data_IF_191805654686
#
_entry.id   IF_191805654686
#
_cell.length_a   1.000
_cell.length_b   1.000
_cell.length_c   1.000
_cell.angle_alpha   90.00
_cell.angle_beta   90.00
_cell.angle_gamma   90.00
#
_symmetry.space_group_name_H-M   'P 1'
#
loop_
_entity.id
_entity.type
_entity.pdbx_description
1 polymer ?
#
# COMPACT_ATOMS: atom_id res chain seq x y z
N UNK A 1 -4.08 -21.82 -42.84
CA UNK A 1 -3.64 -21.54 -41.42
C UNK A 1 -2.60 -21.45 -41.16
N UNK A 2 -2.23 -20.33 -40.33
CA UNK A 2 -0.89 -19.46 -40.07
C UNK A 2 -0.87 -19.51 -38.76
N UNK A 3 -0.06 -20.14 -37.86
CA UNK A 3 0.48 -20.07 -36.56
C UNK A 3 1.10 -19.21 -36.40
N UNK A 4 1.36 -18.14 -35.53
CA UNK A 4 2.19 -17.47 -35.40
C UNK A 4 2.65 -18.00 -33.65
N UNK A 5 3.84 -18.24 -33.67
CA UNK A 5 4.57 -18.56 -32.20
C UNK A 5 5.62 -17.56 -31.99
N UNK A 6 4.79 -16.51 -31.16
CA UNK A 6 5.48 -15.36 -30.45
C UNK A 6 6.67 -15.72 -29.60
N UNK A 7 8.20 -15.51 -30.02
CA UNK A 7 8.71 -15.93 -28.74
C UNK A 7 8.95 -14.94 -27.76
N UNK A 8 8.11 -15.41 -26.76
CA UNK A 8 8.57 -14.82 -25.28
C UNK A 8 9.96 -15.08 -24.59
N UNK A 9 10.50 -14.48 -24.66
CA UNK A 9 11.74 -14.39 -23.86
C UNK A 9 11.21 -14.37 -22.34
N UNK A 10 11.52 -15.58 -21.86
CA UNK A 10 10.84 -15.97 -20.17
C UNK A 10 12.45 -15.43 -20.06
N UNK A 11 12.62 -14.39 -19.43
CA UNK A 11 13.70 -13.59 -18.70
C UNK A 11 14.23 -14.85 -17.50
N UNK A 12 15.24 -15.65 -17.80
CA UNK A 12 15.62 -16.57 -16.40
C UNK A 12 16.86 -15.69 -15.89
N UNK A 13 15.99 -15.46 -14.65
CA UNK A 13 17.44 -14.72 -13.72
C UNK A 13 18.03 -15.41 -12.92
N UNK A 14 18.90 -15.14 -13.58
CA UNK A 14 20.15 -16.26 -13.33
C UNK A 14 20.79 -15.47 -11.27
N UNK A 15 20.68 -16.01 -10.84
CA UNK A 15 20.66 -15.69 -9.23
C UNK A 15 22.56 -15.75 -9.07
N UNK A 16 22.99 -14.87 -9.48
CA UNK A 16 24.49 -14.61 -8.28
C UNK A 16 24.88 -13.65 -8.29
N UNK A 17 24.13 -13.14 -6.98
CA UNK A 17 25.35 -12.42 -5.92
C UNK A 17 24.08 -12.29 -4.67
N UNK A 18 24.15 -13.53 -3.84
CA UNK A 18 23.87 -13.38 -2.17
C UNK A 18 24.52 -13.39 -1.73
N UNK A 19 24.39 -11.40 -1.41
CA UNK A 19 25.00 -10.71 -0.18
C UNK A 19 24.52 -9.13 -0.52
N UNK A 20 23.45 -8.99 -0.49
CA UNK A 20 22.39 -7.67 -0.62
C UNK A 20 21.85 -7.89 0.78
N UNK A 21 22.68 -7.20 1.43
CA UNK A 21 21.91 -6.91 3.09
C UNK A 21 20.52 -6.53 2.35
N UNK A 22 19.57 -6.83 2.98
CA UNK A 22 18.32 -6.59 2.57
C UNK A 22 17.84 -5.62 3.21
N UNK A 23 17.99 -4.16 2.49
CA UNK A 23 17.79 -3.00 2.51
C UNK A 23 16.23 -2.68 3.56
N UNK A 24 16.15 -2.81 4.96
CA UNK A 24 14.74 -2.74 5.47
C UNK A 24 13.70 -1.45 4.54
N UNK A 25 13.26 -1.73 3.57
CA UNK A 25 12.40 -0.60 3.21
C UNK A 25 11.21 -0.37 4.36
N UNK A 26 11.12 1.07 4.15
CA UNK A 26 10.02 1.98 4.94
C UNK A 26 8.82 1.30 4.77
N UNK A 27 7.99 0.76 5.24
CA UNK A 27 6.40 0.34 5.02
C UNK A 27 5.68 1.36 5.35
N UNK A 28 4.43 1.96 4.45
CA UNK A 28 3.81 3.12 4.90
C UNK A 28 2.85 2.09 4.25
N UNK A 29 1.83 2.41 5.93
CA UNK A 29 0.10 1.57 5.73
C UNK A 29 -0.73 2.75 5.87
N UNK A 30 -1.76 2.97 4.99
CA UNK A 30 -2.73 3.80 5.25
C UNK A 30 -4.17 3.85 4.33
N UNK A 31 -5.00 4.54 4.66
CA UNK A 31 -6.04 3.93 4.24
C UNK A 31 -6.38 4.83 2.60
N UNK A 32 -7.65 4.66 2.21
CA UNK A 32 -8.15 5.07 1.04
C UNK A 32 -9.14 6.58 1.52
N UNK A 33 -9.04 6.50 2.58
CA UNK A 33 -9.78 8.07 3.08
C UNK A 33 -10.27 7.70 4.61
N UNK A 34 -10.19 9.05 5.39
CA UNK A 34 -10.17 9.11 6.72
C UNK A 34 -12.06 9.69 7.26
N UNK A 35 -12.42 10.15 6.10
CA UNK A 35 -13.63 11.05 6.79
C UNK A 35 -14.36 9.97 6.15
N UNK A 36 -14.87 9.26 7.34
CA UNK A 36 -16.06 8.09 7.43
C UNK A 36 -17.09 8.65 8.61
N UNK A 37 -18.11 8.87 8.35
CA UNK A 37 -19.38 9.60 9.49
C UNK A 37 -19.48 8.21 10.57
N UNK A 38 -19.62 6.82 10.35
CA UNK A 38 -19.49 5.88 10.93
C UNK A 38 -18.32 5.54 11.91
N UNK A 39 -16.83 6.44 11.50
CA UNK A 39 -15.93 6.07 12.48
C UNK A 39 -16.11 7.06 13.25
N UNK A 40 -17.01 8.67 13.59
CA UNK A 40 -17.27 9.40 14.31
C UNK A 40 -17.51 8.41 16.12
N UNK A 41 -18.31 9.63 16.99
CA UNK A 41 -18.78 9.54 18.15
C UNK A 41 -17.99 8.64 19.00
N UNK A 42 -16.76 8.26 18.63
CA UNK A 42 -15.80 7.40 20.08
C UNK A 42 -15.85 6.02 19.59
N UNK A 43 -15.92 5.91 17.87
CA UNK A 43 -15.51 4.78 17.22
C UNK A 43 -14.05 4.70 16.94
N UNK A 44 -13.81 5.79 16.31
CA UNK A 44 -12.20 5.88 15.70
C UNK A 44 -12.04 7.18 16.33
N UNK A 45 -12.49 8.31 15.96
CA UNK A 45 -12.92 9.58 16.22
C UNK A 45 -13.36 10.00 17.85
N UNK A 46 -12.69 10.86 18.77
CA UNK A 46 -13.17 10.97 19.79
C UNK A 46 -14.77 11.83 19.23
N UNK A 47 -15.75 11.20 20.57
CA UNK A 47 -17.00 12.22 20.61
C UNK A 47 -17.28 13.73 20.54
N UNK A 48 -17.68 14.70 19.75
CA UNK A 48 -17.00 16.30 20.18
C UNK A 48 -16.53 16.50 18.84
N UNK A 49 -15.05 15.47 18.43
CA UNK A 49 -13.86 15.92 17.21
C UNK A 49 -14.73 16.75 16.40
N UNK A 50 -14.37 17.90 15.87
CA UNK A 50 -14.71 18.36 14.35
C UNK A 50 -14.12 17.30 13.29
N UNK A 51 -14.83 17.10 11.82
CA UNK A 51 -14.39 16.35 11.05
C UNK A 51 -13.14 17.30 10.65
N UNK A 52 -13.00 18.20 10.64
CA UNK A 52 -11.85 19.21 10.44
C UNK A 52 -10.91 18.96 10.93
N UNK A 53 -10.89 18.61 11.78
CA UNK A 53 -9.61 18.07 13.15
C UNK A 53 -9.39 16.73 12.93
N UNK A 54 -9.85 15.53 12.30
CA UNK A 54 -9.77 14.39 11.92
C UNK A 54 -8.62 13.92 11.41
N UNK A 55 -8.44 14.91 10.57
CA UNK A 55 -7.21 14.42 9.77
C UNK A 55 -5.55 14.70 10.62
N UNK A 56 -6.14 15.58 11.43
CA UNK A 56 -4.73 15.86 12.20
C UNK A 56 -4.72 15.32 13.38
N UNK A 57 -5.89 14.13 13.53
CA UNK A 57 -5.99 13.06 14.53
C UNK A 57 -5.40 11.98 13.79
N UNK A 58 -5.63 11.80 12.13
CA UNK A 58 -5.42 10.29 12.03
C UNK A 58 -3.63 10.06 11.49
N UNK A 59 -2.88 11.64 10.94
CA UNK A 59 -1.63 11.59 10.87
C UNK A 59 -0.85 11.41 12.09
#
# INVERSE_FOLDING_TARGET
MKAYIGRGKCLTRNNEKDNLEMKKADIFVGTSGFTYDHWGDGVFYPEGLSKHKWLEYYS
#
